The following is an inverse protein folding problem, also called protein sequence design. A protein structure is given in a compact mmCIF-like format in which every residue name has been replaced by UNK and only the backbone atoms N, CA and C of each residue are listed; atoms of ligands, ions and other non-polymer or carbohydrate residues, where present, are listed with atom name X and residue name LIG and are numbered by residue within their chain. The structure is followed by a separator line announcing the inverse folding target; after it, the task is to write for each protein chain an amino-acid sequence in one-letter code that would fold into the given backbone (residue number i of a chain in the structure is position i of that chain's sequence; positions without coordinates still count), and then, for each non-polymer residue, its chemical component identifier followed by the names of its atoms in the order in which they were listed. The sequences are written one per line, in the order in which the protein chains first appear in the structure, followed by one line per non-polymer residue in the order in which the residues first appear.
data_IF_868024140668
#
_entry.id   IF_868024140668
#
_cell.length_a   1.000
_cell.length_b   1.000
_cell.length_c   1.000
_cell.angle_alpha   90.00
_cell.angle_beta   90.00
_cell.angle_gamma   90.00
#
_symmetry.space_group_name_H-M   'P 1'
#
loop_
_entity.id
_entity.type
_entity.pdbx_description
1 polymer ?
#
# COMPACT_ATOMS: atom_id res chain seq x y z
N UNK A 1 15.95 -2.14 4.08
CA UNK A 1 16.07 -2.51 5.17
C UNK A 1 13.99 -1.74 5.51
N UNK A 2 13.28 -2.39 5.73
CA UNK A 2 11.71 -1.85 5.95
C UNK A 2 11.69 -0.72 7.18
N UNK A 3 11.55 0.55 6.80
CA UNK A 3 11.91 1.45 7.42
C UNK A 3 10.08 1.04 8.88
N UNK A 4 11.12 1.62 10.04
CA UNK A 4 9.59 1.58 10.85
C UNK A 4 8.44 2.21 10.44
N UNK A 5 7.19 2.09 10.74
CA UNK A 5 6.00 3.36 10.76
C UNK A 5 6.28 4.60 12.14
N UNK A 6 6.27 5.57 11.43
CA UNK A 6 6.33 7.02 12.44
C UNK A 6 4.75 7.18 13.12
N UNK A 7 5.10 7.66 13.78
CA UNK A 7 3.45 8.81 14.58
C UNK A 7 3.07 9.94 13.53
N UNK A 8 1.85 9.46 13.14
CA UNK A 8 1.22 10.33 11.93
C UNK A 8 1.54 9.74 10.54
N UNK A 9 2.17 8.62 10.09
CA UNK A 9 2.49 8.14 8.58
C UNK A 9 0.57 7.36 8.88
N UNK A 10 0.08 7.95 7.53
CA UNK A 10 -0.81 7.19 6.83
C UNK A 10 -0.49 5.51 6.41
N UNK A 11 -1.40 4.85 6.94
CA UNK A 11 -0.88 3.16 6.81
C UNK A 11 -2.71 3.24 5.57
N UNK A 12 -2.48 2.30 5.12
CA UNK A 12 -3.41 1.09 4.52
C UNK A 12 -3.63 -0.21 4.98
N UNK A 13 -4.57 -0.67 5.53
CA UNK A 13 -4.97 -1.78 5.96
C UNK A 13 -5.10 -3.29 4.73
N UNK A 14 -4.22 -4.41 5.05
CA UNK A 14 -3.80 -5.40 3.74
C UNK A 14 -4.69 -6.54 4.26
N UNK A 15 -5.37 -6.66 5.53
CA UNK A 15 -6.81 -7.43 5.62
C UNK A 15 -8.20 -6.76 6.17
N UNK A 16 -8.83 -7.37 5.71
CA UNK A 16 -10.76 -7.27 6.28
C UNK A 16 -10.39 -7.64 7.69
N UNK A 17 -11.26 -6.64 8.76
CA UNK A 17 -11.79 -6.80 9.90
C UNK A 17 -13.41 -6.57 10.13
N UNK A 18 -13.58 -7.36 9.78
CA UNK A 18 -15.07 -7.39 9.75
C UNK A 18 -16.01 -6.96 11.44
N UNK A 19 -15.35 -7.51 12.33
CA UNK A 19 -15.75 -6.89 13.48
C UNK A 19 -16.01 -5.78 14.10
N UNK A 20 -14.63 -4.80 13.28
CA UNK A 20 -14.87 -3.77 13.20
C UNK A 20 -15.25 -2.38 12.02
N UNK A 21 -16.03 -3.32 11.15
CA UNK A 21 -16.83 -2.72 9.81
C UNK A 21 -15.39 -2.32 9.45
N UNK A 22 -13.79 -2.56 9.25
CA UNK A 22 -12.58 -2.00 8.66
C UNK A 22 -12.79 -3.04 7.32
N UNK A 23 -11.86 -2.93 6.31
CA UNK A 23 -11.82 -3.81 4.91
C UNK A 23 -10.26 -3.19 4.27
N UNK A 24 -9.64 -4.35 3.91
CA UNK A 24 -8.40 -3.62 3.11
C UNK A 24 -9.03 -2.92 2.15
N UNK A 25 -7.40 -2.09 2.34
CA UNK A 25 -7.40 -0.71 0.91
C UNK A 25 -8.29 0.53 2.11
N UNK A 26 -8.58 0.48 3.13
CA UNK A 26 -8.75 1.85 4.42
C UNK A 26 -7.92 2.40 4.38
N UNK A 27 -7.80 3.16 4.62
CA UNK A 27 -6.73 4.06 5.02
C UNK A 27 -7.02 4.22 6.55
N UNK A 28 -6.32 4.89 7.37
CA UNK A 28 -6.19 5.37 8.84
C UNK A 28 -4.74 5.90 9.19
N UNK A 29 -4.59 6.41 10.26
CA UNK A 29 -3.43 7.42 10.53
C UNK A 29 -3.11 6.59 12.49
N UNK A 30 -1.68 6.61 12.21
CA UNK A 30 -0.92 6.10 13.65
C UNK A 30 -0.81 7.24 14.28
N UNK A 31 -1.76 7.20 15.32
CA UNK A 31 -1.46 7.93 16.72
C UNK A 31 -1.16 7.82 17.71
N UNK A 32 -0.27 6.28 17.99
CA UNK A 32 0.12 5.99 18.78
C UNK A 32 0.96 4.79 19.06
N UNK A 33 2.53 4.65 18.74
CA UNK A 33 3.37 3.60 18.78
C UNK A 33 4.11 2.80 20.00
N UNK A 34 3.31 2.05 20.17
CA UNK A 34 3.84 1.34 21.18
C UNK A 34 5.01 0.48 21.58
N UNK A 35 5.29 0.13 22.41
CA UNK A 35 6.11 -1.23 22.25
C UNK A 35 6.12 -2.71 21.45
N UNK A 36 6.77 -3.41 20.69
CA UNK A 36 6.84 -4.51 20.39
C UNK A 36 6.29 -4.56 19.01
N UNK A 37 6.34 -3.54 18.05
CA UNK A 37 5.88 -3.53 16.46
C UNK A 37 4.46 -3.05 16.43
N UNK A 38 3.89 -2.65 17.57
CA UNK A 38 1.61 -2.61 17.58
C UNK A 38 1.83 -1.15 17.31
N UNK A 39 0.94 -0.53 16.69
CA UNK A 39 0.29 0.49 16.42
C UNK A 39 -0.78 1.18 16.33
N UNK A 40 -1.17 2.03 17.80
CA UNK A 40 -2.56 2.26 17.59
C UNK A 40 -2.96 3.60 16.37
N UNK A 41 -4.36 2.91 15.20
CA UNK A 41 -4.45 3.63 14.40
C UNK A 41 -6.07 4.38 13.93
N UNK A 42 -6.14 5.40 13.76
CA UNK A 42 -7.16 6.05 13.80
C UNK A 42 -7.57 5.99 12.30
N UNK A 43 -9.16 5.00 12.01
CA UNK A 43 -9.74 5.65 11.12
C UNK A 43 -10.71 6.61 10.77
N UNK A 44 -10.31 7.43 10.05
CA UNK A 44 -11.86 8.74 9.76
C UNK A 44 -12.00 8.99 8.95
N UNK A 45 -13.43 9.33 8.63
CA UNK A 45 -14.06 9.39 7.78
C UNK A 45 -13.68 10.74 6.84
N UNK A 46 -14.66 11.33 6.14
CA UNK A 46 -14.30 12.46 4.87
C UNK A 46 -14.51 13.85 5.59
N UNK A 47 -15.12 13.46 7.14
CA UNK A 47 -15.83 14.86 8.04
C UNK A 47 -14.41 14.83 8.47
N UNK A 48 -13.95 14.20 9.07
CA UNK A 48 -12.69 14.04 10.14
C UNK A 48 -13.61 13.07 11.93
N UNK A 49 -14.94 12.53 11.28
CA UNK A 49 -15.06 11.79 12.65
C UNK A 49 -14.90 10.36 12.39
N UNK A 50 -13.94 10.40 13.73
CA UNK A 50 -13.57 8.71 14.03
C UNK A 50 -14.62 7.51 13.75
N UNK A 51 -14.52 6.44 12.68
CA UNK A 51 -15.25 5.46 12.40
C UNK A 51 -14.79 4.30 13.82
N UNK A 52 -13.26 4.32 13.70
CA UNK A 52 -12.77 2.80 14.74
C UNK A 52 -11.43 3.38 15.01
N UNK A 53 -11.01 2.57 16.50
CA UNK A 53 -9.23 3.38 16.80
C UNK A 53 -9.00 1.68 17.44
N UNK A 54 -8.01 1.46 16.94
CA UNK A 54 -7.29 -0.34 17.07
C UNK A 54 -5.82 -0.33 16.60
N UNK A 55 -5.36 -1.17 18.15
CA UNK A 55 -3.97 -1.50 18.05
C UNK A 55 -3.79 -3.00 16.67
N UNK A 56 -2.81 -2.30 15.53
CA UNK A 56 -2.79 -3.08 14.62
C UNK A 56 -0.85 -3.95 14.53
N UNK A 57 -0.57 -4.73 14.38
CA UNK A 57 0.62 -5.31 14.01
C UNK A 57 0.82 -4.71 12.68
N UNK A 58 2.08 -4.17 12.44
CA UNK A 58 3.12 -4.13 11.15
C UNK A 58 2.45 -5.02 9.99
N UNK A 59 2.26 -6.10 10.11
CA UNK A 59 1.99 -7.16 9.12
C UNK A 59 0.51 -6.48 8.58
N UNK A 60 -0.36 -5.62 9.07
CA UNK A 60 -2.20 -5.50 9.17
C UNK A 60 -2.11 -4.42 8.43
N UNK A 61 -0.81 -3.89 7.63
CA UNK A 61 -0.93 -2.41 6.96
C UNK A 61 0.14 -2.36 6.36
N UNK A 62 0.07 -1.45 5.35
CA UNK A 62 1.40 -0.47 4.76
C UNK A 62 1.49 0.82 5.35
N UNK A 63 2.66 1.50 4.92
CA UNK A 63 2.27 3.09 5.03
C UNK A 63 2.12 3.45 3.50
N UNK A 64 1.55 4.54 3.50
CA UNK A 64 1.38 5.27 1.92
C UNK A 64 1.94 6.58 1.67
N UNK A 65 2.02 7.28 3.00
CA UNK A 65 2.41 8.34 3.27
C UNK A 65 2.99 9.02 4.53
N UNK A 66 4.40 9.22 4.11
CA UNK A 66 5.16 9.62 5.80
C UNK A 66 5.04 10.69 6.21
N UNK A 67 4.80 10.97 7.52
CA UNK A 67 4.57 12.22 8.19
C UNK A 67 5.46 13.02 8.60
N UNK A 68 7.34 12.48 8.44
CA UNK A 68 8.36 12.77 8.51
C UNK A 68 9.04 13.34 7.41
N UNK A 69 8.87 12.97 6.12
CA UNK A 69 8.88 13.39 5.15
C UNK A 69 8.20 14.49 4.18
N UNK A 70 6.65 13.93 4.61
CA UNK A 70 5.49 14.84 3.97
C UNK A 70 5.70 14.47 2.85
N UNK A 71 6.03 13.06 2.66
CA UNK A 71 6.05 12.44 1.03
C UNK A 71 4.93 11.43 0.83
N UNK A 72 4.05 11.06 -0.09
CA UNK A 72 3.68 9.68 -0.33
C UNK A 72 4.60 8.43 -0.55
N UNK A 73 4.27 7.62 0.02
CA UNK A 73 5.33 6.51 -0.41
C UNK A 73 5.22 5.93 -2.17
N UNK A 74 6.39 5.90 -3.10
CA UNK A 74 6.15 5.63 -3.99
C UNK A 74 5.69 4.45 -4.57
N UNK A 75 4.71 3.93 -5.57
CA UNK A 75 3.87 3.14 -5.36
C UNK A 75 4.96 1.47 -5.58
N UNK A 76 6.25 1.55 -6.33
CA UNK A 76 7.58 0.53 -5.96
C UNK A 76 7.49 0.28 -4.71
N UNK A 77 7.73 1.11 -3.85
CA UNK A 77 7.72 0.69 -2.89
C UNK A 77 6.48 0.31 -1.58
N UNK A 78 4.76 0.21 -2.25
CA UNK A 78 4.21 0.14 -1.58
C UNK A 78 3.74 -1.33 -2.22
N UNK A 79 4.01 -1.68 -3.44
CA UNK A 79 4.04 -2.69 -4.12
C UNK A 79 4.92 -3.94 -3.37
N UNK A 80 6.29 -3.34 -2.96
CA UNK A 80 7.27 -4.13 -2.35
C UNK A 80 6.91 -4.61 -0.84
N UNK A 81 5.83 -3.73 -0.32
CA UNK A 81 5.79 -3.74 1.12
C UNK A 81 4.34 -5.07 0.78
N UNK A 82 4.01 -4.70 0.51
CA UNK A 82 2.67 -5.83 -0.03
C UNK A 82 3.67 -7.32 -0.31
N UNK A 83 4.27 -7.27 -1.30
CA UNK A 83 4.66 -8.29 -1.84
C UNK A 83 5.30 -9.58 -0.57
N UNK A 84 6.01 -8.33 0.00
CA UNK A 84 6.96 -8.72 1.45
C UNK A 84 6.20 -9.80 2.30
N UNK A 85 4.54 -9.71 2.55
CA UNK A 85 4.00 -9.71 3.38
C UNK A 85 2.80 -11.39 3.16
N UNK A 86 3.29 -11.44 1.54
CA UNK A 86 2.55 -12.88 0.61
C UNK A 86 3.34 -14.32 1.18
N UNK A 87 2.92 -15.14 0.92
CA UNK A 87 3.49 -16.22 0.93
C UNK A 87 4.52 -16.45 -0.67
N UNK A 88 5.24 -17.30 -0.27
CA UNK A 88 6.54 -17.25 -1.82
C UNK A 88 5.56 -17.64 -2.35
N UNK A 89 4.86 -18.76 -2.76
CA UNK A 89 3.66 -18.96 -4.16
C UNK A 89 3.15 -17.76 -4.53
N UNK A 90 2.26 -17.01 -3.76
CA UNK A 90 1.36 -15.99 -3.87
C UNK A 90 2.46 -14.43 -4.57
N UNK A 91 3.77 -14.28 -4.26
CA UNK A 91 5.00 -13.90 -4.12
C UNK A 91 5.36 -14.16 -5.54
N UNK A 92 5.20 -15.57 -6.33
CA UNK A 92 6.00 -16.05 -7.17
C UNK A 92 4.69 -15.48 -8.57
N UNK A 93 3.46 -15.64 -8.56
CA UNK A 93 2.82 -15.21 -9.01
C UNK A 93 2.41 -13.79 -9.66
N UNK A 94 2.70 -12.68 -8.29
CA UNK A 94 2.73 -11.68 -8.58
C UNK A 94 3.97 -11.14 -9.56
N UNK A 95 5.12 -11.82 -9.43
CA UNK A 95 6.27 -11.42 -10.01
C UNK A 95 6.41 -12.17 -11.26
N UNK A 96 5.72 -12.96 -11.95
CA UNK A 96 5.41 -13.43 -13.14
C UNK A 96 4.42 -12.75 -13.91
N UNK A 97 3.38 -12.07 -13.69
CA UNK A 97 2.53 -11.16 -13.63
C UNK A 97 3.16 -10.38 -13.70
N UNK A 98 4.00 -9.73 -13.39
CA UNK A 98 5.44 -8.59 -13.79
C UNK A 98 6.03 -8.37 -15.00
N UNK A 99 6.55 -9.93 -14.62
CA UNK A 99 7.25 -9.98 -16.33
C UNK A 99 6.77 -10.47 -17.00
N UNK A 100 5.45 -10.85 -17.36
CA UNK A 100 4.14 -10.83 -18.48
C UNK A 100 4.10 -9.24 -18.74
N UNK A 101 3.55 -8.38 -17.68
CA UNK A 101 3.15 -6.89 -18.34
C UNK A 101 4.54 -6.32 -18.98
N UNK A 102 5.89 -6.45 -18.73
CA UNK A 102 6.93 -6.01 -19.42
C UNK A 102 7.08 -6.88 -20.63
N UNK A 103 6.91 -8.05 -20.89
CA UNK A 103 7.01 -8.55 -22.09
C UNK A 103 5.93 -8.15 -22.97
N UNK A 104 4.71 -7.96 -22.53
CA UNK A 104 4.01 -7.55 -23.60
C UNK A 104 4.24 -6.03 -23.98
N UNK A 105 4.70 -4.86 -23.13
CA UNK A 105 5.10 -3.78 -23.26
C UNK A 105 6.22 -3.72 -24.83
N UNK A 106 6.74 -4.70 -24.57
CA UNK A 106 8.18 -4.94 -25.78
C UNK A 106 7.39 -5.89 -27.24
N UNK A 107 6.89 -5.98 -27.05
CA UNK A 107 5.81 -6.77 -27.98
C UNK A 107 4.69 -6.03 -28.83
N UNK A 108 4.52 -4.74 -28.23
CA UNK A 108 3.22 -3.78 -29.14
C UNK A 108 4.17 -3.30 -29.94
N UNK A 109 4.15 -3.15 -30.99
CA UNK A 109 4.42 -2.42 -32.36
C UNK A 109 4.49 -0.99 -31.61
N UNK A 110 5.03 -0.16 -32.11
CA UNK A 110 5.11 1.15 -31.80
C UNK A 110 4.01 1.77 -33.37
N UNK A 111 2.51 1.90 -32.83
CA UNK A 111 1.83 2.49 -33.87
C UNK A 111 2.58 4.09 -34.36
N UNK A 112 3.47 3.65 -35.82
CA UNK A 112 3.58 5.24 -36.28
C UNK A 112 2.26 5.09 -37.35
N UNK A 113 1.78 6.81 -36.43
CA UNK A 113 0.34 7.12 -37.26
C UNK A 113 1.15 7.44 -38.34
N UNK A 114 0.59 7.32 -39.64
CA UNK A 114 1.12 7.66 -41.27
C UNK A 114 0.76 9.35 -41.05
N UNK A 115 2.03 10.05 -41.03
CA UNK A 115 2.19 11.27 -41.76
C UNK A 115 0.83 11.48 -42.54
N UNK A 116 0.10 12.76 -41.89
CA UNK A 116 -0.83 13.56 -43.18
C UNK A 116 -0.05 14.32 -43.87
N UNK A 117 0.72 13.94 -45.11
CA UNK A 117 0.72 14.96 -46.42
C UNK A 117 -0.71 15.12 -46.59
N UNK A 118 -1.33 16.32 -46.24
CA UNK A 118 -1.77 17.27 -47.62
C UNK A 118 -1.47 18.65 -47.49
#
# INVERSE_FOLDING_TARGET
MKEMPDLFDVVELTIDIPERGLRAGMQGTIVECHSDNAYEVEFANEWGETIDFLALSSNQFIVVWRAKTQTWVPLAEQVAALVANLSEESGAEVLDFARFLHMRRQQQPVNTSPTEEI
#
